data_IF_559358530855
#
_entry.id   IF_559358530855
#
_cell.length_a   1.000
_cell.length_b   1.000
_cell.length_c   1.000
_cell.angle_alpha   90.00
_cell.angle_beta   90.00
_cell.angle_gamma   90.00
#
_symmetry.space_group_name_H-M   'P 1'
#
loop_
_entity.id
_entity.type
_entity.pdbx_description
1 polymer ?
#
# COMPACT_ATOMS: atom_id res chain seq x y z
N UNK A 1 40.58 -20.09 15.71
CA UNK A 1 39.35 -19.59 14.51
C UNK A 1 38.22 -19.64 15.31
N UNK A 2 38.10 -18.09 15.64
CA UNK A 2 37.00 -17.92 16.30
C UNK A 2 35.85 -17.99 15.60
N UNK A 3 35.04 -18.59 16.03
CA UNK A 3 32.79 -19.11 16.18
C UNK A 3 32.82 -17.66 15.45
N UNK A 4 32.14 -17.24 14.22
CA UNK A 4 31.89 -15.85 13.66
C UNK A 4 30.26 -16.43 13.91
N UNK A 5 29.52 -15.31 14.94
CA UNK A 5 28.16 -15.04 15.24
C UNK A 5 27.47 -15.19 13.97
N UNK A 6 26.95 -16.44 13.59
CA UNK A 6 25.88 -16.85 12.59
C UNK A 6 24.48 -15.79 12.89
N UNK A 7 23.92 -15.66 12.28
CA UNK A 7 22.86 -14.93 12.20
C UNK A 7 21.70 -15.28 11.88
N UNK A 8 20.77 -15.53 12.17
CA UNK A 8 19.40 -16.16 12.02
C UNK A 8 18.60 -15.32 11.77
N UNK A 9 17.80 -15.44 10.52
CA UNK A 9 16.89 -14.59 10.22
C UNK A 9 15.68 -15.12 11.19
N UNK A 10 14.87 -13.64 11.98
CA UNK A 10 13.74 -14.37 12.70
C UNK A 10 12.54 -14.01 11.63
N UNK A 11 12.49 -14.02 10.72
CA UNK A 11 11.28 -14.20 9.60
C UNK A 11 10.76 -15.63 9.22
N UNK A 12 11.86 -16.06 8.92
CA UNK A 12 11.87 -17.08 7.75
C UNK A 12 12.56 -18.60 8.10
N UNK A 13 14.31 -18.38 9.57
CA UNK A 13 14.65 -19.22 9.99
C UNK A 13 15.81 -19.40 9.39
N UNK A 14 16.36 -18.88 7.99
CA UNK A 14 17.25 -18.91 6.93
C UNK A 14 18.87 -18.24 8.03
N UNK A 15 19.74 -19.21 7.71
CA UNK A 15 20.70 -18.75 8.06
C UNK A 15 21.91 -18.37 7.60
N UNK A 16 22.46 -17.04 7.78
CA UNK A 16 23.69 -16.43 7.08
C UNK A 16 24.98 -17.01 7.55
N UNK A 17 25.34 -16.91 6.26
CA UNK A 17 26.84 -17.30 6.09
C UNK A 17 27.94 -16.16 6.58
N UNK A 18 27.11 -14.93 6.01
CA UNK A 18 28.03 -13.95 6.28
C UNK A 18 27.82 -12.66 7.65
N UNK A 19 29.35 -12.70 7.91
CA UNK A 19 29.10 -11.95 8.92
C UNK A 19 28.21 -10.44 9.10
N UNK A 20 28.99 -10.15 8.33
CA UNK A 20 28.70 -8.59 7.84
C UNK A 20 26.77 -8.71 7.20
N UNK A 21 26.57 -9.31 6.67
CA UNK A 21 24.72 -9.64 5.76
C UNK A 21 24.27 -8.86 6.83
N UNK A 22 23.48 -7.66 6.24
CA UNK A 22 22.28 -7.04 6.50
C UNK A 22 21.18 -7.31 6.36
N UNK A 23 20.79 -7.76 5.47
CA UNK A 23 19.97 -8.54 5.12
C UNK A 23 19.61 -10.26 4.80
N UNK A 24 18.43 -11.23 4.83
CA UNK A 24 18.03 -11.86 4.85
C UNK A 24 18.05 -12.80 3.26
N UNK A 25 19.50 -13.20 2.56
CA UNK A 25 19.22 -13.88 1.43
C UNK A 25 18.07 -14.38 0.66
N UNK A 26 17.22 -15.05 1.53
CA UNK A 26 16.05 -15.93 1.44
C UNK A 26 14.71 -15.15 1.53
N UNK A 27 14.30 -14.05 2.26
CA UNK A 27 13.39 -13.35 2.39
C UNK A 27 13.12 -12.21 2.40
N UNK A 28 14.75 -10.97 2.45
CA UNK A 28 14.74 -10.27 2.12
C UNK A 28 14.76 -9.21 3.53
N UNK A 29 14.26 -9.58 4.83
CA UNK A 29 14.40 -9.21 6.27
C UNK A 29 15.74 -8.74 6.49
N UNK A 30 15.52 -7.44 7.26
CA UNK A 30 16.63 -7.29 7.58
C UNK A 30 17.25 -8.00 8.64
N UNK A 31 18.30 -8.68 8.37
CA UNK A 31 19.27 -8.98 10.12
C UNK A 31 19.44 -8.31 11.05
N UNK A 32 19.27 -8.16 12.54
CA UNK A 32 19.51 -7.47 13.13
C UNK A 32 20.81 -8.18 14.05
N UNK A 33 21.69 -7.25 14.72
CA UNK A 33 22.77 -8.04 15.43
C UNK A 33 22.25 -8.26 16.44
N UNK A 34 22.28 -9.60 17.37
CA UNK A 34 21.75 -9.68 18.99
C UNK A 34 22.15 -9.19 20.03
N UNK A 35 22.10 -7.99 19.86
CA UNK A 35 21.79 -6.62 21.30
C UNK A 35 20.75 -6.16 21.04
N UNK A 36 20.05 -6.02 22.31
CA UNK A 36 19.25 -5.56 22.89
C UNK A 36 17.94 -5.17 22.04
N UNK A 37 17.20 -6.20 22.74
CA UNK A 37 15.55 -5.73 22.81
C UNK A 37 14.87 -6.92 23.88
N UNK A 38 15.41 -6.22 25.18
CA UNK A 38 14.52 -6.75 26.74
C UNK A 38 13.27 -5.47 27.13
N UNK A 39 12.99 -5.58 25.76
CA UNK A 39 11.31 -4.68 26.72
C UNK A 39 9.74 -5.38 26.42
N UNK A 40 9.93 -6.55 27.48
CA UNK A 40 8.49 -6.88 27.95
C UNK A 40 7.53 -5.59 27.52
N UNK A 41 6.89 -5.37 26.62
CA UNK A 41 5.70 -5.13 26.34
C UNK A 41 4.59 -6.06 26.59
N UNK A 42 3.83 -6.77 27.68
CA UNK A 42 2.77 -7.65 27.66
C UNK A 42 1.67 -6.53 27.46
N UNK A 43 1.72 -6.45 25.88
CA UNK A 43 -0.03 -5.92 25.31
C UNK A 43 -0.71 -7.17 24.99
N UNK A 44 -1.42 -7.47 25.98
CA UNK A 44 -2.73 -8.55 25.71
C UNK A 44 -3.40 -8.20 24.49
N UNK A 45 -2.72 -8.91 23.53
CA UNK A 45 -3.13 -8.49 21.90
C UNK A 45 -4.49 -8.81 22.07
N UNK A 46 -5.52 -8.25 21.71
CA UNK A 46 -7.07 -8.05 21.98
C UNK A 46 -7.15 -9.14 20.35
N UNK A 47 -7.96 -10.44 20.34
CA UNK A 47 -7.82 -10.85 18.84
C UNK A 47 -9.74 -11.48 18.56
N UNK A 48 -10.26 -10.60 17.22
CA UNK A 48 -11.04 -10.80 17.02
C UNK A 48 -11.49 -12.44 16.37
N UNK A 49 -12.26 -13.49 16.71
CA UNK A 49 -12.10 -14.80 16.99
C UNK A 49 -13.27 -14.47 15.14
N UNK A 50 -13.38 -15.29 14.40
CA UNK A 50 -14.04 -15.41 13.20
C UNK A 50 -15.23 -16.53 13.41
N UNK A 51 -16.61 -15.78 13.54
CA UNK A 51 -18.23 -16.79 14.50
C UNK A 51 -17.91 -18.08 13.14
N UNK A 52 -17.38 -17.93 11.85
CA UNK A 52 -17.72 -18.56 10.53
C UNK A 52 -16.86 -19.78 10.69
N UNK A 53 -15.21 -19.89 10.84
CA UNK A 53 -14.29 -20.67 10.73
C UNK A 53 -13.03 -20.57 12.38
N UNK A 54 -13.91 -20.05 13.63
CA UNK A 54 -13.25 -19.70 15.02
C UNK A 54 -11.63 -19.33 14.38
N UNK A 55 -11.40 -19.17 13.45
CA UNK A 55 -9.98 -18.17 13.33
C UNK A 55 -9.80 -16.77 14.01
N UNK A 56 -8.45 -16.76 14.95
CA UNK A 56 -8.02 -15.54 15.40
C UNK A 56 -7.75 -14.95 14.40
N UNK A 57 -8.09 -13.70 14.21
CA UNK A 57 -7.97 -12.43 13.53
C UNK A 57 -6.77 -11.37 14.10
N UNK A 58 -5.98 -10.03 13.79
CA UNK A 58 -6.08 -9.10 14.66
C UNK A 58 -7.30 -8.41 14.97
N UNK A 59 -6.98 -7.32 16.00
CA UNK A 59 -8.67 -6.75 16.06
C UNK A 59 -8.84 -5.27 15.78
N UNK A 60 -8.21 -5.16 14.68
CA UNK A 60 -8.33 -4.57 13.29
C UNK A 60 -9.12 -4.89 12.34
N UNK A 61 -9.39 -6.38 12.44
CA UNK A 61 -9.38 -7.20 11.01
C UNK A 61 -11.05 -6.84 10.68
N UNK A 62 -11.04 -6.09 9.40
CA UNK A 62 -12.81 -5.96 9.32
C UNK A 62 -13.48 -7.58 8.28
N UNK A 63 -12.46 -8.26 8.10
CA UNK A 63 -12.73 -9.36 7.27
C UNK A 63 -11.48 -10.55 7.98
N UNK A 64 -12.37 -12.10 8.22
CA UNK A 64 -11.37 -12.95 8.82
C UNK A 64 -10.31 -13.48 7.87
N UNK A 65 -8.90 -13.25 8.03
CA UNK A 65 -8.21 -13.74 6.85
C UNK A 65 -7.87 -15.21 6.33
N UNK A 66 -8.66 -16.20 7.12
CA UNK A 66 -8.55 -17.46 7.33
C UNK A 66 -10.50 -17.80 6.04
N UNK A 67 -11.57 -17.19 6.12
CA UNK A 67 -12.35 -18.23 5.33
C UNK A 67 -13.12 -16.52 4.71
N UNK A 68 -12.41 -15.40 4.48
CA UNK A 68 -12.98 -13.55 4.06
C UNK A 68 -14.29 -13.24 4.39
N UNK A 69 -14.78 -14.26 5.90
CA UNK A 69 -16.11 -13.77 6.38
C UNK A 69 -16.25 -12.09 7.18
N UNK A 70 -16.63 -11.51 6.83
CA UNK A 70 -16.69 -10.19 7.65
C UNK A 70 -16.83 -10.55 9.24
N UNK A 71 -16.10 -9.77 9.81
CA UNK A 71 -16.26 -9.82 11.19
C UNK A 71 -17.02 -8.60 12.08
N UNK A 72 -17.52 -9.01 12.98
CA UNK A 72 -18.73 -7.89 13.39
C UNK A 72 -17.72 -7.39 14.31
N UNK A 73 -17.90 -5.60 14.54
CA UNK A 73 -17.21 -5.10 15.42
C UNK A 73 -17.86 -5.82 16.80
N UNK A 74 -16.62 -6.15 18.00
CA UNK A 74 -17.19 -6.25 19.25
C UNK A 74 -17.11 -5.28 19.87
N UNK A 75 -18.68 -4.63 20.08
CA UNK A 75 -18.37 -3.10 20.97
C UNK A 75 -17.59 -3.47 22.10
N UNK A 76 -16.91 -2.54 22.44
CA UNK A 76 -15.97 -2.09 23.53
C UNK A 76 -17.08 -1.25 24.13
N UNK A 77 -17.30 -1.41 25.18
CA UNK A 77 -18.26 -0.28 26.15
C UNK A 77 -18.04 0.51 26.43
N UNK A 78 -18.74 1.58 26.04
CA UNK A 78 -18.66 2.82 26.71
C UNK A 78 -16.96 3.56 27.46
N UNK A 79 -16.70 4.73 26.92
CA UNK A 79 -16.37 5.64 27.74
C UNK A 79 -15.58 6.52 27.32
N UNK A 80 -14.80 7.59 25.60
CA UNK A 80 -14.78 8.70 26.06
C UNK A 80 -15.69 9.61 24.62
N UNK A 81 -16.10 10.22 25.15
CA UNK A 81 -16.96 11.50 24.21
C UNK A 81 -15.68 11.96 23.45
N UNK A 82 -14.90 11.60 22.24
CA UNK A 82 -14.56 12.81 21.69
C UNK A 82 -14.98 13.53 21.17
N UNK A 83 -15.19 14.97 21.67
CA UNK A 83 -15.41 16.18 21.08
C UNK A 83 -14.71 16.28 19.52
N UNK A 84 -15.82 15.99 18.30
CA UNK A 84 -15.30 16.98 17.16
C UNK A 84 -15.02 18.28 16.75
N UNK A 85 -14.09 18.43 17.91
CA UNK A 85 -13.21 20.17 16.78
C UNK A 85 -12.87 19.80 15.51
N UNK A 86 -13.71 20.19 14.83
CA UNK A 86 -13.99 20.50 13.43
C UNK A 86 -12.95 21.14 13.17
N UNK A 87 -12.00 22.16 13.86
CA UNK A 87 -11.03 23.07 13.83
C UNK A 87 -9.64 22.71 13.47
N UNK A 88 -9.31 21.68 13.43
CA UNK A 88 -7.93 21.23 12.69
C UNK A 88 -7.59 20.85 11.54
N UNK A 89 -8.58 21.13 10.57
CA UNK A 89 -7.63 20.75 9.05
C UNK A 89 -6.25 22.24 8.76
N UNK A 90 -5.48 22.00 9.85
CA UNK A 90 -4.17 22.62 9.65
C UNK A 90 -3.75 22.58 8.03
N UNK A 91 -3.65 23.74 7.26
CA UNK A 91 -3.59 23.70 5.81
C UNK A 91 -1.95 23.03 6.06
N UNK A 92 -2.00 22.30 5.48
CA UNK A 92 -0.35 21.66 5.02
C UNK A 92 0.45 22.68 3.81
N UNK A 93 1.02 24.12 4.78
CA UNK A 93 0.99 25.02 4.25
C UNK A 93 2.88 24.39 4.04
N UNK A 94 3.43 23.21 4.05
CA UNK A 94 4.21 22.85 3.73
C UNK A 94 5.17 23.26 2.46
N UNK A 95 6.39 23.55 2.33
CA UNK A 95 6.85 23.91 0.82
C UNK A 95 8.06 23.48 0.53
N UNK A 96 8.31 22.48 -0.08
CA UNK A 96 9.71 21.90 -0.39
C UNK A 96 9.91 22.32 -1.51
N UNK A 97 11.70 22.37 -1.98
CA UNK A 97 12.53 23.00 -2.74
C UNK A 97 13.18 22.09 -2.93
N UNK A 98 13.38 21.54 -4.77
CA UNK A 98 14.46 20.25 -5.00
C UNK A 98 15.28 20.81 -5.65
N UNK A 99 16.42 20.73 -5.27
CA UNK A 99 17.48 22.24 -5.70
C UNK A 99 18.28 21.51 -6.76
N UNK A 100 18.66 21.63 -8.58
CA UNK A 100 19.56 21.26 -9.03
C UNK A 100 19.95 20.47 -9.72
N UNK A 101 18.31 19.25 -9.62
CA UNK A 101 18.41 18.26 -10.05
C UNK A 101 18.39 18.25 -11.66
N UNK A 102 18.51 16.72 -12.27
CA UNK A 102 18.55 16.58 -13.37
C UNK A 102 16.34 15.90 -13.75
N UNK A 103 15.93 17.55 -14.09
CA UNK A 103 14.79 16.85 -13.86
C UNK A 103 14.25 16.26 -15.75
N UNK A 104 13.84 15.02 -15.33
CA UNK A 104 13.47 14.28 -17.12
C UNK A 104 11.89 14.02 -16.81
N UNK A 105 11.17 14.46 -17.80
CA UNK A 105 9.57 14.19 -17.58
C UNK A 105 9.48 13.96 -19.02
N UNK A 106 9.00 12.56 -19.67
CA UNK A 106 8.71 12.59 -20.68
C UNK A 106 7.60 12.82 -21.37
N UNK A 107 6.62 13.56 -20.54
CA UNK A 107 5.16 14.20 -20.82
C UNK A 107 5.25 15.20 -21.52
N UNK A 108 6.06 16.39 -20.64
CA UNK A 108 6.43 17.90 -20.68
C UNK A 108 7.75 17.37 -21.72
N UNK A 109 8.49 16.57 -22.40
CA UNK A 109 9.99 16.82 -23.27
C UNK A 109 11.02 17.14 -22.30
N UNK A 110 10.81 17.53 -20.94
CA UNK A 110 11.53 17.83 -19.95
C UNK A 110 12.87 17.23 -19.80
N UNK A 111 14.68 17.46 -19.82
CA UNK A 111 15.07 16.78 -19.69
C UNK A 111 16.69 17.93 -20.03
N UNK A 112 15.84 18.34 -18.07
CA UNK A 112 17.59 19.51 -17.70
C UNK A 112 17.52 20.47 -16.87
N UNK A 113 18.83 20.25 -15.97
CA UNK A 113 19.04 21.08 -14.65
C UNK A 113 18.34 21.97 -14.47
N UNK A 114 16.95 21.70 -13.23
CA UNK A 114 16.28 23.00 -12.90
C UNK A 114 15.73 22.09 -11.06
N UNK A 115 15.53 23.68 -10.49
CA UNK A 115 14.36 23.18 -9.44
C UNK A 115 13.20 23.01 -9.27
N UNK A 116 12.71 22.67 -8.65
CA UNK A 116 11.17 22.38 -8.60
C UNK A 116 10.60 22.94 -7.38
N UNK A 117 9.51 23.58 -7.02
CA UNK A 117 8.87 24.28 -6.45
C UNK A 117 7.41 23.43 -6.04
N UNK A 118 7.50 22.81 -4.70
CA UNK A 118 6.14 22.06 -3.98
C UNK A 118 5.32 22.62 -3.08
N UNK A 119 4.42 23.01 -2.88
CA UNK A 119 3.61 23.17 -2.19
C UNK A 119 1.77 22.68 -1.89
N UNK A 120 1.88 22.12 -1.02
CA UNK A 120 0.40 21.62 -0.29
C UNK A 120 0.16 20.44 -1.50
N UNK A 121 1.48 19.66 -1.70
CA UNK A 121 1.81 18.32 -2.43
C UNK A 121 1.13 18.61 -4.38
N UNK A 122 1.47 19.77 -4.56
CA UNK A 122 1.46 20.24 -6.04
C UNK A 122 2.63 21.10 -6.05
N UNK A 123 2.90 20.66 -7.25
CA UNK A 123 4.65 21.51 -8.47
C UNK A 123 3.91 22.21 -8.50
N UNK A 124 4.05 23.85 -8.09
CA UNK A 124 3.76 25.13 -8.15
C UNK A 124 4.36 25.92 -9.65
N UNK A 125 6.04 25.66 -9.73
CA UNK A 125 6.82 26.01 -10.26
C UNK A 125 7.99 24.83 -10.49
N UNK A 126 8.42 25.54 -11.92
CA UNK A 126 9.95 24.54 -12.22
C UNK A 126 10.77 25.93 -13.02
N UNK A 127 11.84 25.91 -12.60
CA UNK A 127 12.48 26.97 -13.30
C UNK A 127 14.19 26.67 -12.64
N UNK A 128 14.91 27.94 -13.37
CA UNK A 128 16.42 28.02 -12.93
C UNK A 128 16.61 28.94 -11.85
N UNK A 129 17.66 28.49 -10.51
CA UNK A 129 17.50 29.19 -9.29
C UNK A 129 16.20 30.04 -8.53
N UNK A 130 15.26 29.42 -8.43
CA UNK A 130 14.11 29.53 -7.81
C UNK A 130 14.76 29.84 -6.45
N UNK A 131 14.37 30.79 -5.53
CA UNK A 131 14.54 31.63 -4.55
C UNK A 131 13.99 30.70 -3.60
N UNK A 132 14.92 30.25 -2.55
CA UNK A 132 14.48 29.73 -1.45
C UNK A 132 13.59 30.33 -0.75
N UNK A 133 12.15 30.11 -0.50
CA UNK A 133 11.09 30.61 0.32
C UNK A 133 11.65 30.14 1.97
N UNK A 134 11.22 31.35 2.99
CA UNK A 134 11.87 31.15 4.33
C UNK A 134 10.49 30.03 5.11
N UNK A 135 11.24 28.89 5.72
CA UNK A 135 10.76 28.03 6.13
C UNK A 135 10.13 26.75 5.62
N UNK A 136 11.12 26.90 4.77
CA UNK A 136 10.95 25.61 2.98
C UNK A 136 11.80 24.97 3.22
N UNK A 137 11.36 23.50 3.28
CA UNK A 137 12.11 22.15 2.98
C UNK A 137 12.80 22.48 1.54
N UNK A 138 14.39 22.19 2.02
CA UNK A 138 15.40 21.88 0.87
C UNK A 138 16.10 20.94 0.43
N UNK A 139 15.93 20.02 -0.65
CA UNK A 139 16.14 18.70 -1.07
C UNK A 139 17.27 19.25 -2.09
N UNK A 140 18.41 19.25 -1.67
CA UNK A 140 19.62 18.74 -2.32
C UNK A 140 19.26 17.51 -3.68
N UNK A 141 19.10 17.90 -5.07
CA UNK A 141 19.12 16.62 -5.78
C UNK A 141 20.77 17.10 -6.93
N UNK A 142 21.24 17.83 -6.77
CA UNK A 142 22.75 17.77 -7.45
C UNK A 142 22.98 16.58 -7.97
N UNK A 143 23.41 16.10 -9.49
CA UNK A 143 23.92 14.88 -9.28
C UNK A 143 22.91 14.52 -9.35
N UNK A 144 21.55 14.32 -9.06
CA UNK A 144 20.58 13.19 -9.14
C UNK A 144 19.74 13.19 -10.26
N UNK A 145 18.86 12.42 -10.34
CA UNK A 145 17.88 12.67 -11.58
C UNK A 145 16.23 12.71 -10.79
N UNK A 146 15.94 13.31 -11.54
CA UNK A 146 14.08 13.91 -10.57
C UNK A 146 13.15 13.61 -11.59
N UNK A 147 12.55 12.45 -11.40
CA UNK A 147 11.24 11.59 -12.35
C UNK A 147 10.06 11.73 -11.90
N UNK A 148 9.20 11.88 -12.65
CA UNK A 148 7.81 11.57 -12.29
C UNK A 148 7.69 10.33 -11.42
N UNK A 149 6.94 9.70 -10.36
CA UNK A 149 7.15 8.66 -9.64
C UNK A 149 6.48 7.48 -10.63
N UNK A 150 7.19 6.34 -10.22
CA UNK A 150 6.84 5.11 -11.28
C UNK A 150 5.54 4.89 -10.86
N UNK A 151 4.75 4.22 -11.66
CA UNK A 151 3.70 3.20 -11.58
C UNK A 151 3.45 2.07 -11.71
N UNK A 152 3.36 1.32 -10.92
CA UNK A 152 3.38 -0.45 -11.02
C UNK A 152 1.72 -0.74 -11.26
N UNK A 153 1.41 -0.86 -12.47
CA UNK A 153 -0.18 -1.23 -12.89
C UNK A 153 -0.62 -2.83 -12.35
N UNK A 154 0.07 -3.51 -11.89
CA UNK A 154 -0.76 -4.99 -11.78
C UNK A 154 0.33 -5.54 -10.60
N UNK A 155 -0.46 -5.56 -8.79
CA UNK A 155 0.22 -5.39 -8.03
C UNK A 155 -0.40 -6.22 -7.32
N UNK A 156 -0.78 -7.62 -6.07
CA UNK A 156 -1.36 -8.29 -5.29
C UNK A 156 -0.93 -8.02 -4.09
N UNK A 157 -1.43 -6.88 -3.22
CA UNK A 157 -1.45 -6.46 -2.35
C UNK A 157 -2.74 -7.80 -0.80
N UNK A 158 -2.82 -8.80 -1.34
CA UNK A 158 -3.52 -9.55 -1.03
C UNK A 158 -4.36 -9.87 0.42
N UNK A 159 -5.10 -7.76 0.41
CA UNK A 159 -5.62 -7.35 1.61
C UNK A 159 -7.12 -7.18 0.96
N UNK A 160 -8.28 -7.42 1.15
CA UNK A 160 -8.37 -8.21 2.71
C UNK A 160 -8.58 -9.98 1.94
N UNK A 161 -8.40 -11.03 3.37
CA UNK A 161 -8.49 -11.85 3.33
C UNK A 161 -7.16 -12.67 3.39
N UNK A 162 -5.82 -12.22 2.35
CA UNK A 162 -4.66 -13.23 2.47
C UNK A 162 -3.58 -12.50 3.07
N UNK A 163 -3.87 -11.38 4.42
CA UNK A 163 -2.90 -10.53 4.96
C UNK A 163 -1.80 -11.06 5.00
N UNK A 164 -1.31 -12.91 5.47
CA UNK A 164 -0.36 -13.33 5.72
C UNK A 164 0.88 -13.33 4.72
N UNK A 165 0.19 -13.24 3.39
CA UNK A 165 1.07 -13.13 2.26
C UNK A 165 1.50 -12.26 1.76
N UNK A 166 0.95 -10.52 1.80
CA UNK A 166 1.25 -9.02 1.83
C UNK A 166 0.12 -8.56 2.58
N UNK A 167 0.24 -7.59 2.98
CA UNK A 167 -1.11 -5.97 3.45
C UNK A 167 -0.81 -4.85 2.24
N UNK A 168 -2.13 -3.78 2.28
CA UNK A 168 -2.08 -2.96 1.49
C UNK A 168 -0.92 -1.90 2.15
N UNK A 169 -0.89 -1.65 3.69
CA UNK A 169 0.69 -1.04 4.59
C UNK A 169 1.65 -1.63 3.86
N UNK A 170 2.13 -2.70 4.27
CA UNK A 170 3.61 -2.71 4.39
C UNK A 170 4.10 -3.26 2.37
N UNK A 171 2.83 -3.70 1.61
CA UNK A 171 2.81 -3.70 0.39
C UNK A 171 3.10 -2.16 -0.28
N UNK A 172 1.80 -1.30 0.27
CA UNK A 172 2.64 0.18 -0.48
C UNK A 172 3.72 0.82 0.30
N UNK A 173 4.57 0.60 1.41
CA UNK A 173 5.47 1.01 1.92
C UNK A 173 6.94 0.27 1.16
N UNK A 174 6.56 -0.95 0.81
CA UNK A 174 7.50 -1.73 -0.09
C UNK A 174 7.43 -0.82 -1.65
N UNK A 175 6.50 -0.11 -2.17
CA UNK A 175 6.47 -0.06 -3.21
C UNK A 175 6.92 1.69 -3.55
N UNK A 176 6.54 2.41 -2.29
CA UNK A 176 7.62 3.70 -1.75
C UNK A 176 9.08 3.27 -2.02
N UNK A 177 9.30 2.83 -1.10
CA UNK A 177 10.74 2.36 -0.72
C UNK A 177 11.73 2.00 -2.54
N UNK A 178 10.49 1.52 -3.37
CA UNK A 178 11.20 1.24 -4.71
C UNK A 178 10.97 2.48 -5.69
N UNK A 179 10.63 3.37 -5.42
CA UNK A 179 10.12 4.58 -6.34
C UNK A 179 8.88 4.53 -6.96
N UNK A 180 8.17 3.92 -6.38
CA UNK A 180 6.87 3.85 -6.67
C UNK A 180 5.73 4.83 -6.03
N UNK A 181 4.96 5.28 -6.60
CA UNK A 181 4.22 7.00 -6.35
C UNK A 181 2.83 6.00 -6.50
N UNK A 182 2.38 5.32 -7.44
CA UNK A 182 1.34 4.57 -7.54
C UNK A 182 0.97 3.34 -7.71
N UNK A 183 0.51 2.39 -7.24
CA UNK A 183 0.07 1.05 -7.83
C UNK A 183 -1.09 0.72 -7.94
N UNK A 184 -1.91 0.11 -8.69
CA UNK A 184 -2.69 -1.18 -9.23
C UNK A 184 -2.62 -2.55 -8.75
N UNK A 185 -3.72 -2.16 -7.66
CA UNK A 185 -4.27 -4.00 -7.10
C UNK A 185 -5.19 -4.69 -8.20
N UNK A 186 -4.72 -5.97 -8.23
CA UNK A 186 -6.12 -7.10 -8.43
C UNK A 186 -6.53 -7.18 -7.75
N UNK A 187 -7.80 -7.60 -8.40
CA UNK A 187 -8.95 -8.21 -7.76
C UNK A 187 -9.23 -9.04 -6.81
N UNK A 188 -7.89 -10.42 -7.24
CA UNK A 188 -8.39 -11.06 -6.22
C UNK A 188 -7.41 -11.68 -5.01
N UNK A 189 -8.75 -10.96 -4.03
CA UNK A 189 -8.95 -11.02 -2.93
C UNK A 189 -9.60 -12.07 -1.95
N UNK A 190 -9.71 -11.51 -0.93
CA UNK A 190 -10.74 -13.04 0.10
C UNK A 190 -11.70 -11.89 1.01
N UNK A 191 -13.00 -11.62 0.73
CA UNK A 191 -13.83 -11.84 -0.54
C UNK A 191 -13.06 -10.81 -1.60
N UNK A 192 -13.10 -11.34 -2.97
CA UNK A 192 -12.65 -10.88 -4.27
C UNK A 192 -13.52 -9.57 -4.30
N UNK A 193 -12.68 -8.41 -5.03
CA UNK A 193 -13.37 -7.01 -5.24
C UNK A 193 -14.44 -7.48 -6.32
N UNK A 194 -15.52 -7.71 -5.59
CA UNK A 194 -16.42 -7.40 -6.45
C UNK A 194 -17.75 -7.09 -6.11
N UNK A 195 -17.79 -6.11 -5.49
CA UNK A 195 -18.79 -4.98 -4.44
C UNK A 195 -18.04 -4.29 -4.08
N UNK A 196 -19.05 -2.88 -3.73
CA UNK A 196 -18.61 -1.96 -3.19
C UNK A 196 -17.83 -1.79 -1.93
N UNK A 197 -18.82 -2.60 -0.78
CA UNK A 197 -17.98 -2.88 0.13
C UNK A 197 -16.44 -3.25 0.72
N UNK A 198 -16.04 -3.84 -0.68
CA UNK A 198 -14.60 -4.57 -0.58
C UNK A 198 -13.47 -3.76 -1.07
N UNK A 199 -14.20 -2.72 -2.24
CA UNK A 199 -13.71 -2.07 -2.61
C UNK A 199 -13.70 -0.66 -1.81
N UNK A 200 -14.30 -0.41 -1.13
CA UNK A 200 -13.84 1.51 -0.31
C UNK A 200 -13.45 1.07 0.83
N UNK A 201 -13.39 -0.79 1.37
CA UNK A 201 -12.24 -1.09 2.97
C UNK A 201 -10.69 -0.67 1.93
N UNK A 202 -10.61 -1.48 1.09
CA UNK A 202 -8.91 -1.10 0.53
C UNK A 202 -8.77 -0.09 -0.43
N UNK A 203 -9.97 1.59 -0.86
CA UNK A 203 -9.28 2.48 -0.96
C UNK A 203 -8.94 3.25 0.49
N UNK A 204 -10.26 3.07 1.95
CA UNK A 204 -9.88 3.63 2.87
C UNK A 204 -8.70 3.74 3.48
N UNK A 205 -8.01 2.18 3.07
CA UNK A 205 -6.75 1.67 4.10
C UNK A 205 -5.66 2.16 3.14
N UNK A 206 -5.56 1.98 1.96
CA UNK A 206 -4.92 2.70 0.89
C UNK A 206 -4.49 4.55 1.17
N UNK A 207 -5.86 5.05 1.54
CA UNK A 207 -5.40 7.17 1.66
C UNK A 207 -4.53 6.60 2.81
N UNK A 208 -4.52 5.72 4.13
CA UNK A 208 -3.35 5.56 4.98
C UNK A 208 -1.82 5.57 4.62
N UNK A 209 -1.78 4.62 3.43
CA UNK A 209 -0.44 4.86 2.85
C UNK A 209 -0.14 6.29 2.60
N UNK A 210 1.17 5.92 2.29
CA UNK A 210 2.14 7.47 1.70
C UNK A 210 1.83 7.62 -0.29
N UNK A 211 1.52 6.27 -0.72
CA UNK A 211 1.37 5.98 -2.06
C UNK A 211 -0.19 6.13 -2.59
N UNK A 212 -0.19 6.25 -4.11
CA UNK A 212 -1.47 6.25 -4.58
C UNK A 212 -1.91 4.52 -4.60
N UNK A 213 -2.75 3.69 -3.77
CA UNK A 213 -3.37 2.44 -3.79
C UNK A 213 -4.65 2.54 -4.18
N UNK A 214 -4.23 2.18 -5.87
CA UNK A 214 -5.85 2.41 -6.40
C UNK A 214 -6.26 1.18 -7.11
N UNK A 215 -7.59 0.26 -6.95
CA UNK A 215 -7.71 -1.41 -7.31
C UNK A 215 -8.91 -0.99 -8.21
N UNK A 216 -8.62 -2.29 -8.90
CA UNK A 216 -9.41 -2.87 -9.90
C UNK A 216 -10.51 -3.86 -9.32
N UNK A 217 -11.52 -4.09 -9.79
CA UNK A 217 -12.90 -4.82 -9.42
C UNK A 217 -13.00 -6.05 -10.08
N UNK A 218 -13.75 -7.16 -10.03
CA UNK A 218 -13.56 -8.12 -10.48
C UNK A 218 -14.62 -7.82 -12.10
N UNK A 219 -14.09 -8.95 -13.04
CA UNK A 219 -15.37 -8.34 -14.11
C UNK A 219 -16.79 -9.27 -13.67
N UNK A 220 -16.15 -10.70 -13.22
CA UNK A 220 -17.54 -11.76 -12.33
C UNK A 220 -17.30 -11.94 -11.08
N UNK A 221 -18.68 -12.05 -10.76
CA UNK A 221 -18.59 -12.36 -9.28
C UNK A 221 -18.02 -13.22 -8.95
N UNK A 222 -17.32 -13.24 -7.34
CA UNK A 222 -16.17 -14.16 -6.68
C UNK A 222 -15.60 -14.78 -7.42
N UNK A 223 -15.02 -14.31 -8.91
CA UNK A 223 -14.33 -14.77 -10.12
C UNK A 223 -14.31 -16.11 -10.78
N UNK A 224 -15.42 -16.11 -11.01
CA UNK A 224 -16.01 -17.67 -11.31
C UNK A 224 -16.48 -17.34 -12.63
N UNK A 225 -16.04 -16.28 -13.34
CA UNK A 225 -16.89 -16.23 -14.90
C UNK A 225 -18.10 -16.47 -15.59
N UNK A 226 -18.97 -16.74 -14.68
CA UNK A 226 -20.11 -16.93 -14.66
C UNK A 226 -21.38 -15.97 -14.89
N UNK A 227 -21.15 -14.97 -14.20
CA UNK A 227 -22.14 -13.58 -13.37
C UNK A 227 -21.17 -12.32 -13.47
N UNK A 228 -21.79 -11.29 -14.06
CA UNK A 228 -21.07 -9.94 -14.41
C UNK A 228 -21.38 -9.22 -12.48
N UNK A 229 -20.34 -8.62 -12.51
CA UNK A 229 -20.72 -7.62 -10.93
C UNK A 229 -21.14 -6.57 -11.80
N UNK A 230 -21.56 -5.42 -10.98
CA UNK A 230 -22.31 -4.41 -11.31
C UNK A 230 -21.06 -3.13 -11.68
N UNK A 231 -20.49 -3.26 -12.98
CA UNK A 231 -19.15 -2.34 -13.07
C UNK A 231 -19.99 -1.36 -13.17
N UNK A 232 -21.21 -0.77 -13.70
CA UNK A 232 -21.25 1.19 -12.93
C UNK A 232 -21.35 1.40 -12.00
N UNK A 233 -21.96 0.65 -10.84
CA UNK A 233 -21.76 0.87 -9.55
C UNK A 233 -20.08 0.90 -8.97
N UNK A 234 -19.54 -0.10 -9.47
CA UNK A 234 -18.68 -0.27 -9.21
C UNK A 234 -17.17 0.82 -9.37
N UNK A 235 -17.23 1.13 -11.10
CA UNK A 235 -16.23 2.37 -11.24
C UNK A 235 -17.08 3.83 -11.04
N UNK A 236 -18.59 3.78 -10.34
CA UNK A 236 -18.78 4.89 -9.51
C UNK A 236 -17.89 5.20 -8.61
N UNK A 237 -17.80 3.87 -7.50
CA UNK A 237 -17.27 3.88 -6.32
C UNK A 237 -15.61 4.11 -6.69
N UNK A 238 -15.15 4.36 -7.77
CA UNK A 238 -13.95 4.28 -7.88
C UNK A 238 -12.89 3.52 -8.45
N UNK A 239 -13.43 2.04 -8.96
CA UNK A 239 -12.77 0.93 -9.17
C UNK A 239 -12.00 1.44 -10.90
N UNK A 240 -10.67 1.51 -10.70
CA UNK A 240 -9.71 1.99 -11.79
C UNK A 240 -9.66 0.91 -13.25
N UNK A 241 -10.50 -0.08 -12.79
CA UNK A 241 -10.67 -1.13 -14.22
C UNK A 241 -11.17 -2.42 -13.53
N UNK A 242 -11.44 -3.27 -14.69
CA UNK A 242 -11.95 -4.68 -13.97
C UNK A 242 -10.98 -5.87 -14.56
N UNK A 243 -10.96 -6.68 -13.89
CA UNK A 243 -10.14 -7.94 -14.05
C UNK A 243 -10.41 -9.45 -13.63
N UNK A 244 -10.41 -10.46 -13.89
CA UNK A 244 -10.59 -11.66 -13.24
C UNK A 244 -9.34 -12.28 -13.15
N UNK A 245 -7.70 -11.40 -13.00
CA UNK A 245 -6.90 -11.50 -13.09
C UNK A 245 -6.47 -13.40 -12.28
N UNK A 246 -5.54 -13.83 -13.09
CA UNK A 246 -5.49 -15.25 -12.92
C UNK A 246 -6.75 -16.28 -13.08
N UNK A 247 -7.91 -15.76 -13.18
CA UNK A 247 -8.98 -16.91 -14.01
C UNK A 247 -9.38 -16.15 -15.05
N UNK A 248 -9.06 -17.19 -16.11
CA UNK A 248 -9.58 -16.50 -17.43
C UNK A 248 -11.29 -16.76 -17.27
N UNK A 249 -11.84 -15.74 -18.21
CA UNK A 249 -13.56 -16.19 -18.66
C UNK A 249 -13.48 -17.03 -19.45
N UNK A 250 -13.98 -18.17 -19.23
CA UNK A 250 -14.18 -19.12 -20.80
C UNK A 250 -15.69 -19.20 -20.93
N UNK A 251 -16.59 -18.13 -20.58
CA UNK A 251 -18.07 -18.68 -21.09
C UNK A 251 -17.72 -16.83 -22.17
N UNK A 252 -17.94 -17.33 -23.71
CA UNK A 252 -17.30 -16.42 -24.71
C UNK A 252 -18.96 -14.80 -24.65
N UNK A 253 -20.21 -15.47 -24.18
CA UNK A 253 -21.69 -14.50 -23.88
C UNK A 253 -21.20 -13.77 -22.92
N UNK A 254 -20.35 -14.45 -21.38
CA UNK A 254 -19.73 -13.33 -20.59
C UNK A 254 -19.17 -12.12 -20.91
N UNK A 255 -17.92 -12.69 -21.49
CA UNK A 255 -16.77 -11.76 -22.06
C UNK A 255 -17.79 -10.63 -22.66
N UNK A 256 -18.47 -11.24 -23.65
CA UNK A 256 -19.20 -10.45 -24.81
C UNK A 256 -20.11 -9.20 -23.78
N UNK A 257 -20.62 -9.55 -22.92
CA UNK A 257 -21.56 -8.73 -22.30
C UNK A 257 -20.78 -8.27 -21.30
N UNK A 258 -19.61 -8.41 -20.78
CA UNK A 258 -18.81 -7.76 -20.08
C UNK A 258 -17.57 -6.33 -20.84
N UNK A 259 -17.79 -6.76 -22.47
CA UNK A 259 -17.35 -5.42 -23.07
C UNK A 259 -18.24 -4.72 -23.87
N UNK A 260 -19.98 -4.59 -23.52
CA UNK A 260 -20.16 -3.54 -23.45
C UNK A 260 -20.15 -2.53 -23.07
#
# INVERSE_FOLDING_TARGET
VSDGDEKICPVCGMRSTTPDAVFCIGCGSRLESAMQFSVKNEQTEIKKRCNKCGFSNNSDALFCSECGTKLEDIGVLESMEIQDNDDNKAKDTSVIIIKGGRVVDPVSKTDEIMDIIIKNNIIEETGYNLNVMEGAEVINAEGLIVAPGLMDTHVHFRDPGFTYKEDIITGAAAAAKGGFTSVVCMANTKPAVDNIETLEYIQKKGETTGIHVLQTASVTKELKGVELVDMEALANAGAVGFTDDGIPIMNEHVLVEAMK
#
